data_IF_191199711170
#
_entry.id   IF_191199711170
#
_cell.length_a   1.000
_cell.length_b   1.000
_cell.length_c   1.000
_cell.angle_alpha   90.00
_cell.angle_beta   90.00
_cell.angle_gamma   90.00
#
_symmetry.space_group_name_H-M   'P 1'
#
loop_
_entity.id
_entity.type
_entity.pdbx_description
1 polymer ?
#
# COMPACT_ATOMS: atom_id res chain seq x y z
N UNK A 1 17.10 15.74 21.30
CA UNK A 1 17.67 14.56 21.17
C UNK A 1 16.13 14.32 20.47
N UNK A 2 15.79 13.68 19.02
CA UNK A 2 14.84 13.68 18.66
C UNK A 2 14.73 12.29 18.97
N UNK A 3 14.24 11.40 19.22
CA UNK A 3 13.71 10.25 19.79
C UNK A 3 13.46 9.52 18.40
N UNK A 4 13.87 8.44 18.11
CA UNK A 4 14.21 7.46 16.85
C UNK A 4 12.78 6.99 17.07
N UNK A 5 11.80 7.40 16.18
CA UNK A 5 11.04 6.14 16.13
C UNK A 5 10.67 4.90 15.90
N UNK A 6 10.76 4.66 17.52
CA UNK A 6 10.81 2.69 17.05
C UNK A 6 9.78 2.21 16.08
N UNK A 7 10.35 1.35 14.67
CA UNK A 7 9.47 0.83 14.47
C UNK A 7 9.79 -0.73 14.64
N UNK A 8 8.24 -1.23 13.86
CA UNK A 8 8.43 -2.97 13.92
C UNK A 8 8.73 -3.74 12.91
N UNK A 9 9.90 -3.94 12.36
CA UNK A 9 9.30 -4.93 11.27
C UNK A 9 8.28 -6.07 11.18
N UNK A 10 7.61 -6.07 10.21
CA UNK A 10 6.15 -6.86 9.91
C UNK A 10 6.35 -7.91 8.63
N UNK A 11 7.31 -7.55 7.73
CA UNK A 11 7.60 -8.36 6.80
C UNK A 11 8.57 -8.05 5.89
N UNK A 12 9.44 -9.10 5.61
CA UNK A 12 10.39 -9.11 4.35
C UNK A 12 10.06 -9.85 2.96
N UNK A 13 10.03 -9.05 1.97
CA UNK A 13 10.25 -9.45 0.79
C UNK A 13 11.15 -10.56 0.29
N UNK A 14 10.76 -11.17 -0.67
CA UNK A 14 11.89 -11.95 -1.51
C UNK A 14 13.44 -11.08 -1.84
N UNK A 15 13.07 -9.98 -2.45
CA UNK A 15 13.55 -8.86 -3.08
C UNK A 15 14.27 -8.29 -1.87
N UNK A 16 14.50 -8.70 -0.51
CA UNK A 16 15.01 -8.14 0.69
C UNK A 16 14.93 -7.18 1.16
N UNK A 17 13.10 -6.03 0.48
CA UNK A 17 12.96 -5.25 0.83
C UNK A 17 11.64 -5.80 1.92
N UNK A 18 11.86 -4.87 3.27
CA UNK A 18 11.45 -4.61 4.31
C UNK A 18 10.37 -3.81 4.40
N UNK A 19 9.46 -4.42 5.13
CA UNK A 19 8.53 -3.50 5.45
C UNK A 19 8.25 -3.20 6.99
N UNK A 20 7.76 -1.90 7.63
CA UNK A 20 7.92 -1.36 8.77
C UNK A 20 6.43 -1.06 8.90
N UNK A 21 6.13 -0.91 10.36
CA UNK A 21 5.33 0.03 10.74
C UNK A 21 5.74 0.78 12.40
N UNK A 22 5.46 2.28 12.22
CA UNK A 22 5.71 2.78 13.34
C UNK A 22 4.29 3.37 13.88
N UNK A 23 4.06 3.42 15.04
CA UNK A 23 3.12 4.01 15.65
C UNK A 23 2.83 6.13 15.57
N UNK A 24 1.17 5.89 15.10
CA UNK A 24 1.26 7.16 14.45
C UNK A 24 0.59 7.90 15.36
N UNK A 25 -0.56 8.96 14.91
CA UNK A 25 -0.80 9.72 16.01
C UNK A 25 -2.21 10.32 16.14
N UNK A 26 -2.53 9.60 15.33
CA UNK A 26 -4.50 9.96 15.02
C UNK A 26 -5.31 9.01 15.74
N UNK A 27 -5.18 8.00 16.21
CA UNK A 27 -5.65 7.46 17.14
C UNK A 27 -5.14 5.93 18.00
N UNK A 28 -5.57 5.49 19.38
CA UNK A 28 -5.04 4.35 20.06
C UNK A 28 -3.96 3.47 19.15
N UNK A 29 -4.74 3.18 18.14
CA UNK A 29 -4.28 1.78 16.58
C UNK A 29 -3.91 2.58 15.76
N UNK A 30 -3.58 3.71 15.73
CA UNK A 30 -2.81 4.45 14.51
C UNK A 30 -1.41 3.83 14.20
N UNK A 31 -1.16 3.91 13.23
CA UNK A 31 0.57 3.50 12.93
C UNK A 31 0.67 3.98 11.30
N UNK A 32 1.99 4.10 11.10
CA UNK A 32 2.46 4.28 9.43
C UNK A 32 2.95 3.36 8.84
N UNK A 33 2.84 3.15 7.68
CA UNK A 33 3.49 2.06 7.02
C UNK A 33 4.82 2.23 6.05
N UNK A 34 5.87 1.72 6.38
CA UNK A 34 6.95 2.47 5.66
C UNK A 34 7.92 1.16 5.26
N UNK A 35 9.49 0.98 4.36
CA UNK A 35 9.89 0.85 3.90
C UNK A 35 11.05 0.49 3.65
N UNK A 36 11.97 -0.22 3.83
CA UNK A 36 13.67 -0.16 3.82
C UNK A 36 13.56 -1.33 2.22
N UNK A 37 14.16 -0.99 1.19
CA UNK A 37 14.50 -1.91 -0.23
C UNK A 37 15.99 -1.87 0.33
N UNK A 38 16.69 -3.16 -0.44
CA UNK A 38 17.75 -3.79 -0.11
C UNK A 38 19.48 -2.97 -0.11
N UNK A 39 19.76 -2.37 0.14
CA UNK A 39 21.06 -1.15 0.48
C UNK A 39 20.62 0.14 0.97
N UNK A 40 19.49 -0.21 1.31
CA UNK A 40 19.34 1.15 1.76
C UNK A 40 19.55 1.15 3.33
N UNK A 41 19.77 2.54 3.97
CA UNK A 41 20.19 2.55 5.45
C UNK A 41 19.14 3.93 5.92
N UNK A 42 19.26 4.01 7.27
CA UNK A 42 18.48 5.23 7.83
C UNK A 42 17.16 4.74 8.38
N UNK A 43 15.91 5.48 7.95
CA UNK A 43 14.78 5.47 8.50
C UNK A 43 14.01 5.00 7.22
N UNK A 44 12.99 4.27 7.23
CA UNK A 44 12.02 3.57 6.68
C UNK A 44 11.13 4.59 5.42
N UNK A 45 10.92 4.49 4.45
CA UNK A 45 10.61 5.33 3.48
C UNK A 45 9.13 5.18 3.23
N UNK A 46 8.22 6.09 2.80
CA UNK A 46 6.36 6.17 3.56
C UNK A 46 6.17 6.24 1.65
N UNK A 47 5.62 4.70 0.66
CA UNK A 47 4.92 5.44 -0.27
C UNK A 47 3.36 5.94 0.00
N UNK A 48 3.56 7.16 -0.34
CA UNK A 48 2.41 8.25 -0.57
C UNK A 48 1.33 6.81 -1.90
N UNK A 49 0.07 7.55 -1.70
CA UNK A 49 -1.04 6.85 -2.69
C UNK A 49 -0.69 7.30 -4.33
N UNK A 50 0.50 8.55 -4.63
CA UNK A 50 0.49 8.85 -5.35
C UNK A 50 1.76 8.05 -6.43
N UNK A 51 2.72 7.32 -5.32
CA UNK A 51 3.66 6.40 -5.71
C UNK A 51 2.71 4.83 -6.26
N UNK A 52 2.10 4.41 -5.56
CA UNK A 52 1.06 3.58 -5.71
C UNK A 52 0.39 3.40 -6.98
N UNK A 53 0.09 4.74 -6.86
CA UNK A 53 -0.75 5.22 -8.76
C UNK A 53 0.03 4.81 -9.47
N UNK A 54 1.62 5.59 -9.52
CA UNK A 54 2.34 5.78 -10.92
C UNK A 54 2.27 4.32 -11.05
N UNK A 55 2.88 3.13 -9.76
CA UNK A 55 3.25 1.60 -10.02
C UNK A 55 2.08 1.00 -10.94
N UNK A 56 1.30 1.38 -10.68
CA UNK A 56 -0.33 0.81 -11.30
C UNK A 56 -0.31 1.63 -12.96
N UNK A 57 -0.05 2.40 -13.24
CA UNK A 57 0.10 2.80 -14.80
C UNK A 57 1.31 2.38 -15.46
N UNK A 58 2.48 2.35 -14.35
CA UNK A 58 3.27 1.36 -15.14
C UNK A 58 2.92 0.23 -15.56
N UNK A 59 3.12 -0.78 -14.57
CA UNK A 59 1.95 -1.77 -14.86
C UNK A 59 1.40 -2.14 -15.51
N UNK A 60 0.36 -1.34 -16.13
CA UNK A 60 -0.49 -0.99 -16.80
C UNK A 60 -0.04 -0.94 -18.28
N UNK A 61 1.07 -0.19 -18.30
CA UNK A 61 1.37 0.21 -19.46
C UNK A 61 2.16 -1.17 -20.18
N UNK A 62 2.74 -1.89 -19.30
CA UNK A 62 3.43 -3.09 -19.64
C UNK A 62 1.96 -4.38 -19.90
N UNK A 63 1.48 -4.78 -19.11
CA UNK A 63 0.05 -5.21 -19.62
C UNK A 63 -1.25 -5.01 -19.11
N UNK A 64 -2.10 -4.30 -19.66
CA UNK A 64 -2.97 -3.82 -18.94
C UNK A 64 -4.39 -4.58 -18.16
N UNK A 65 -4.72 -6.07 -19.29
CA UNK A 65 -5.41 -6.53 -18.77
C UNK A 65 -5.22 -7.82 -17.37
N UNK A 66 -3.40 -8.15 -17.13
CA UNK A 66 -3.18 -8.31 -15.78
C UNK A 66 -3.11 -7.43 -14.55
N UNK A 67 -2.79 -5.85 -15.28
CA UNK A 67 -2.61 -5.03 -14.04
C UNK A 67 -4.51 -4.52 -13.63
N UNK A 68 -4.96 -4.87 -14.83
CA UNK A 68 -6.46 -4.72 -14.49
C UNK A 68 -7.01 -6.08 -13.00
N UNK A 69 -7.21 -6.94 -13.51
CA UNK A 69 -6.68 -7.83 -12.59
C UNK A 69 -6.26 -7.89 -11.04
N UNK A 70 -4.87 -7.25 -11.19
CA UNK A 70 -4.18 -6.49 -9.97
C UNK A 70 -4.88 -6.09 -9.21
N UNK A 71 -5.42 -4.50 -10.05
CA UNK A 71 -6.72 -4.10 -9.37
C UNK A 71 -7.41 -4.50 -8.89
N UNK A 72 -8.39 -5.24 -9.33
CA UNK A 72 -9.36 -5.99 -8.48
C UNK A 72 -9.08 -6.68 -7.43
N UNK A 73 -8.06 -7.44 -7.37
CA UNK A 73 -7.69 -8.05 -6.82
C UNK A 73 -7.80 -7.80 -5.06
N UNK A 74 -7.17 -5.80 -5.18
CA UNK A 74 -7.17 -5.26 -4.24
C UNK A 74 -9.03 -4.70 -3.65
N UNK A 75 -9.43 -4.20 -4.94
CA UNK A 75 -10.94 -3.52 -4.57
C UNK A 75 -11.78 -4.90 -3.69
N UNK A 76 -11.53 -6.24 -4.24
CA UNK A 76 -12.27 -7.12 -3.66
C UNK A 76 -12.06 -7.61 -1.89
N UNK A 77 -10.75 -6.88 -1.69
CA UNK A 77 -10.16 -6.66 0.09
C UNK A 77 -10.98 -5.32 0.73
N UNK A 78 -11.07 -4.32 0.07
CA UNK A 78 -11.75 -2.94 0.37
C UNK A 78 -12.75 -3.17 1.13
N UNK A 79 -13.55 -4.26 1.14
CA UNK A 79 -14.75 -4.69 2.12
C UNK A 79 -14.60 -5.42 3.28
N UNK A 80 -13.59 -6.20 2.81
CA UNK A 80 -13.11 -7.21 3.70
C UNK A 80 -11.85 -6.96 5.22
N UNK A 81 -11.76 -5.83 4.67
CA UNK A 81 -10.83 -4.92 5.59
C UNK A 81 -11.24 -4.45 7.16
N UNK A 82 -10.74 -4.58 8.31
CA UNK A 82 -11.21 -4.41 9.60
C UNK A 82 -10.78 -3.73 10.01
N UNK A 83 -10.96 -2.31 10.96
CA UNK A 83 -10.63 -1.98 11.67
C UNK A 83 -9.50 -2.48 12.80
N UNK A 84 -8.45 -2.05 13.29
CA UNK A 84 -7.78 -2.78 14.34
C UNK A 84 -7.67 -2.52 15.79
N UNK A 85 -7.70 -3.31 16.65
CA UNK A 85 -7.54 -2.83 18.21
C UNK A 85 -6.79 -3.28 19.15
N UNK A 86 -5.33 -3.46 18.03
CA UNK A 86 -3.86 -4.03 18.26
C UNK A 86 -2.92 -2.91 17.83
N UNK A 87 -1.69 -3.12 18.63
CA UNK A 87 -0.03 -2.73 17.91
C UNK A 87 0.44 -3.97 18.03
N UNK A 88 1.45 -4.18 17.16
CA UNK A 88 1.49 -3.75 15.71
C UNK A 88 0.54 -4.19 14.83
N UNK A 89 -0.17 -4.17 13.98
CA UNK A 89 -0.41 -4.70 12.99
C UNK A 89 -0.39 -6.42 12.73
N UNK A 90 -1.06 -7.41 11.87
CA UNK A 90 -0.76 -7.69 11.44
C UNK A 90 -1.24 -8.28 9.90
N UNK A 91 -0.35 -8.98 8.91
CA UNK A 91 -1.22 -9.03 7.88
C UNK A 91 -2.06 -10.23 7.78
N UNK A 92 -3.25 -10.24 7.18
CA UNK A 92 -4.41 -10.91 7.12
C UNK A 92 -4.83 -11.34 5.88
N UNK A 93 -4.57 -10.76 4.91
CA UNK A 93 -4.84 -11.39 3.65
C UNK A 93 -4.22 -11.59 2.38
N UNK A 94 -2.41 -11.15 2.03
CA UNK A 94 -1.66 -11.60 1.57
C UNK A 94 -1.99 -13.42 1.68
N UNK A 95 -1.76 -13.56 0.04
CA UNK A 95 -1.52 -15.21 -0.32
C UNK A 95 -0.06 -15.12 -0.70
N UNK A 96 1.28 -15.86 -0.63
CA UNK A 96 1.79 -15.74 -1.46
C UNK A 96 1.59 -17.06 -2.61
N UNK A 97 0.38 -17.64 -2.79
CA UNK A 97 0.27 -18.38 -3.80
C UNK A 97 -0.46 -17.56 -4.91
N UNK A 98 -0.71 -16.49 -4.50
CA UNK A 98 -1.77 -15.73 -5.14
C UNK A 98 -0.46 -14.58 -5.95
N UNK A 99 0.88 -14.53 -5.91
CA UNK A 99 1.88 -13.69 -6.19
C UNK A 99 2.04 -14.48 -7.80
N UNK A 100 2.16 -15.73 -8.36
CA UNK A 100 2.62 -16.28 -9.47
C UNK A 100 1.22 -15.41 -10.38
N UNK A 101 0.04 -15.57 -9.96
CA UNK A 101 -0.84 -14.82 -10.96
C UNK A 101 -0.78 -13.75 -11.41
N UNK A 102 0.21 -12.72 -11.10
CA UNK A 102 0.92 -11.47 -11.16
C UNK A 102 2.13 -11.18 -11.71
N UNK A 103 2.84 -12.67 -11.73
CA UNK A 103 4.17 -12.72 -11.76
C UNK A 103 4.98 -11.39 -12.94
N UNK A 104 4.06 -11.78 -14.14
CA UNK A 104 4.62 -10.74 -15.17
C UNK A 104 4.67 -9.41 -14.75
N UNK A 105 3.79 -8.62 -13.92
CA UNK A 105 4.37 -7.56 -13.13
C UNK A 105 5.10 -7.23 -12.81
N UNK A 106 6.18 -7.82 -12.34
CA UNK A 106 7.22 -7.53 -12.01
C UNK A 106 8.49 -7.39 -12.75
N UNK A 107 8.24 -7.25 -14.08
CA UNK A 107 9.41 -6.80 -14.80
C UNK A 107 9.20 -5.79 -15.02
N UNK A 108 7.73 -4.60 -14.49
CA UNK A 108 8.25 -3.31 -14.44
C UNK A 108 8.04 -2.49 -13.23
N UNK A 109 8.37 -1.03 -13.24
CA UNK A 109 8.27 -0.47 -11.75
C UNK A 109 9.24 -0.50 -10.75
N UNK A 110 9.03 -0.13 -10.05
CA UNK A 110 9.79 0.07 -8.53
C UNK A 110 9.48 -0.62 -8.01
N UNK A 111 8.06 -1.34 -7.56
CA UNK A 111 8.10 -2.29 -6.81
C UNK A 111 7.25 -3.73 -7.08
N UNK A 112 7.92 -4.73 -6.56
CA UNK A 112 7.54 -5.84 -6.66
C UNK A 112 5.61 -6.21 -5.91
N UNK A 113 4.95 -7.21 -7.10
CA UNK A 113 3.63 -7.72 -6.46
C UNK A 113 3.70 -8.11 -5.29
N UNK A 114 4.47 -8.54 -4.54
CA UNK A 114 4.92 -9.20 -3.29
C UNK A 114 4.71 -7.39 -2.89
N UNK A 115 5.36 -7.14 -2.46
CA UNK A 115 5.87 -5.46 -2.04
C UNK A 115 4.47 -4.87 -2.11
N UNK A 116 4.09 -5.19 -3.12
CA UNK A 116 2.82 -4.31 -3.00
C UNK A 116 1.22 -4.26 -2.63
N UNK A 117 1.31 -6.35 -2.73
CA UNK A 117 0.10 -6.56 -1.66
C UNK A 117 0.17 -6.50 -0.58
N UNK A 118 1.49 -6.86 0.52
CA UNK A 118 1.96 -6.82 1.58
C UNK A 118 1.54 -5.21 1.75
N UNK A 119 2.17 -4.20 1.41
CA UNK A 119 1.93 -2.79 1.59
C UNK A 119 1.12 -2.09 1.47
N UNK A 120 -0.18 -2.12 0.50
CA UNK A 120 -1.13 -1.66 -0.27
C UNK A 120 -2.27 -2.50 1.38
N UNK A 121 -2.17 -3.71 1.90
CA UNK A 121 -3.34 -3.77 2.78
C UNK A 121 -3.20 -3.74 4.02
N UNK A 122 -1.40 -3.10 4.14
CA UNK A 122 -1.35 -2.65 5.44
C UNK A 122 -1.94 -0.86 5.43
N UNK A 123 -1.65 -0.37 4.17
CA UNK A 123 -2.27 0.68 3.78
C UNK A 123 -3.83 1.54 4.39
N UNK A 124 -5.10 -0.01 3.51
CA UNK A 124 -6.18 -0.27 3.99
C UNK A 124 -6.53 -0.22 5.23
N UNK A 125 -5.67 -1.53 6.18
CA UNK A 125 -5.74 -1.38 7.76
C UNK A 125 -5.52 -0.46 8.34
N UNK A 126 -4.51 0.48 8.05
CA UNK A 126 -4.11 1.72 8.32
C UNK A 126 -5.35 2.54 8.54
N UNK A 127 -5.62 2.72 7.10
CA UNK A 127 -6.95 3.94 6.77
C UNK A 127 -8.39 3.29 7.76
N UNK A 128 -8.66 2.26 7.38
CA UNK A 128 -9.84 1.65 8.05
C UNK A 128 -9.73 1.97 9.30
N UNK A 129 -9.00 1.29 10.47
CA UNK A 129 -8.84 1.53 11.40
C UNK A 129 -8.48 3.27 12.07
N UNK A 130 -8.22 4.05 11.47
CA UNK A 130 -8.39 5.77 12.10
C UNK A 130 -9.80 6.44 11.11
N UNK A 131 -10.04 5.88 9.65
CA UNK A 131 -11.21 6.47 9.11
C UNK A 131 -12.06 5.00 8.48
N UNK A 132 -13.23 4.71 9.10
CA UNK A 132 -14.34 3.62 8.62
C UNK A 132 -14.33 3.92 7.24
N UNK A 133 -14.93 4.60 6.78
CA UNK A 133 -15.40 5.05 5.53
C UNK A 133 -14.06 4.25 4.32
N UNK A 134 -13.16 4.37 4.56
CA UNK A 134 -11.69 4.26 3.61
C UNK A 134 -11.73 4.71 2.43
N UNK A 135 -11.84 6.14 2.57
CA UNK A 135 -12.47 7.25 1.60
C UNK A 135 -11.08 6.92 0.28
N UNK A 136 -10.21 7.22 0.65
CA UNK A 136 -9.03 7.23 0.22
C UNK A 136 -8.64 6.10 -1.15
N UNK A 137 -8.59 5.07 -0.26
CA UNK A 137 -8.01 3.52 -0.87
C UNK A 137 -9.01 3.43 -2.20
N UNK A 138 -10.14 3.47 -1.30
CA UNK A 138 -11.85 3.26 -2.30
C UNK A 138 -11.78 4.16 -3.79
N UNK A 139 -11.26 5.22 -3.37
CA UNK A 139 -11.70 6.23 -4.42
C UNK A 139 -9.88 6.19 -5.24
N UNK A 140 -9.00 5.67 -4.80
CA UNK A 140 -7.67 5.55 -5.55
C UNK A 140 -7.62 3.68 -6.93
N UNK A 141 -8.74 3.18 -5.86
CA UNK A 141 -8.39 1.73 -6.73
C UNK A 141 -10.12 1.61 -7.86
N UNK A 142 -10.52 2.47 -7.40
CA UNK A 142 -12.05 2.64 -8.30
C UNK A 142 -11.70 3.49 -9.74
N UNK A 143 -10.98 4.36 -8.96
CA UNK A 143 -10.75 5.33 -10.25
C UNK A 143 -9.78 4.74 -11.04
N UNK A 144 -8.76 3.97 -11.13
CA UNK A 144 -7.68 3.60 -11.42
C UNK A 144 -8.02 2.50 -12.96
N UNK A 145 -7.64 3.06 -14.05
CA UNK A 145 -7.76 2.65 -15.50
C UNK A 145 -8.86 3.11 -15.72
N UNK A 146 -10.02 3.81 -14.61
CA UNK A 146 -11.44 4.43 -15.22
C UNK A 146 -11.81 5.69 -15.89
N UNK A 147 -10.79 6.37 -14.51
CA UNK A 147 -11.06 7.83 -14.86
C UNK A 147 -9.08 8.48 -15.87
N UNK A 148 -9.13 9.64 -16.53
CA UNK A 148 -8.25 10.30 -16.76
C UNK A 148 -6.84 10.43 -16.10
N UNK A 149 -5.80 9.63 -16.66
CA UNK A 149 -4.56 9.45 -15.32
C UNK A 149 -4.11 10.91 -14.48
N UNK A 150 -4.11 11.82 -15.31
CA UNK A 150 -4.28 13.30 -14.69
C UNK A 150 -5.03 13.33 -13.25
N UNK A 151 -6.39 13.07 -13.66
CA UNK A 151 -6.88 13.74 -12.21
C UNK A 151 -7.00 12.14 -11.72
N UNK A 152 -6.69 10.96 -11.68
CA UNK A 152 -6.22 9.97 -10.79
C UNK A 152 -4.91 10.47 -9.89
N UNK A 153 -4.03 10.89 -10.87
CA UNK A 153 -2.61 11.33 -9.90
C UNK A 153 -2.97 12.65 -9.18
N UNK A 154 -3.69 13.62 -9.82
CA UNK A 154 -3.97 14.94 -8.54
C UNK A 154 -4.82 14.29 -7.58
N UNK A 155 -5.74 13.34 -7.77
CA UNK A 155 -6.41 13.25 -6.46
C UNK A 155 -4.94 11.95 -5.40
N UNK A 156 -4.32 11.34 -6.02
CA UNK A 156 -3.95 10.72 -5.28
C UNK A 156 -2.55 11.27 -4.51
N UNK A 157 -2.26 12.52 -5.47
CA UNK A 157 -1.25 13.62 -4.54
C UNK A 157 -1.78 14.26 -3.11
N UNK A 158 -3.15 14.52 -3.29
CA UNK A 158 -3.80 15.27 -2.47
C UNK A 158 -3.56 14.51 -1.13
N UNK A 159 -3.23 15.33 0.17
CA UNK A 159 -3.40 15.10 1.02
C UNK A 159 -4.52 15.13 1.89
N UNK A 160 -5.61 13.69 2.61
CA UNK A 160 -6.91 14.21 2.51
C UNK A 160 -7.49 15.22 3.69
N UNK A 161 -7.70 15.95 2.94
CA UNK A 161 -7.94 17.51 3.43
C UNK A 161 -9.04 17.37 4.77
N UNK A 162 -8.49 17.33 5.90
CA UNK A 162 -9.07 17.26 7.03
C UNK A 162 -10.25 18.40 7.27
N UNK A 163 -11.34 17.69 6.87
CA UNK A 163 -13.02 18.67 7.01
C UNK A 163 -12.91 18.38 8.41
#
# INVERSE_FOLDING_TARGET
MTKKAECDLIYTCEDRTQIYVAKGNLSKWDFRVGFLKEGMKGTPRFAKHLHIATEFYIKHAHNPELAKKFKEYFVGLLDKVEPIDYYPPKIKFFDQNKLEEFEDLNEVGEFSVEFLMVYIELLMTQEKTNYAPMFFNRKLFNDLFVKNRYSVMNTASQRGKKK
#
